data_IF_195809375083
#
_entry.id   IF_195809375083
#
_cell.length_a   1.000
_cell.length_b   1.000
_cell.length_c   1.000
_cell.angle_alpha   90.00
_cell.angle_beta   90.00
_cell.angle_gamma   90.00
#
_symmetry.space_group_name_H-M   'P 1'
#
loop_
_entity.id
_entity.type
_entity.pdbx_description
1 polymer ?
#
# COMPACT_ATOMS: atom_id res chain seq x y z
N UNK A 1 15.44 65.83 -43.69
CA UNK A 1 16.32 66.31 -43.77
C UNK A 1 17.12 65.01 -42.78
N UNK A 2 18.35 64.34 -42.64
CA UNK A 2 19.59 64.50 -43.45
C UNK A 2 20.09 65.29 -42.20
N UNK A 3 21.28 64.55 -40.98
CA UNK A 3 22.43 64.74 -40.73
C UNK A 3 22.83 63.27 -40.72
N UNK A 4 23.58 62.86 -41.15
CA UNK A 4 24.60 61.67 -40.23
C UNK A 4 26.00 61.69 -40.20
N UNK A 5 26.69 61.33 -39.54
CA UNK A 5 28.10 61.06 -39.58
C UNK A 5 29.14 61.87 -38.75
N UNK A 6 29.99 61.27 -38.69
CA UNK A 6 31.25 60.25 -38.81
C UNK A 6 31.46 59.38 -37.75
N UNK A 7 31.92 57.93 -38.91
CA UNK A 7 33.19 57.18 -37.94
C UNK A 7 34.91 57.01 -38.17
N UNK A 8 35.17 56.85 -36.87
CA UNK A 8 36.57 56.00 -37.29
C UNK A 8 37.34 56.22 -36.15
N UNK A 9 37.64 54.84 -35.69
CA UNK A 9 39.27 54.67 -35.31
C UNK A 9 40.24 55.04 -33.86
N UNK A 10 40.54 53.95 -33.15
CA UNK A 10 41.72 54.24 -32.55
C UNK A 10 41.68 53.45 -31.46
N UNK A 11 42.59 52.42 -31.80
CA UNK A 11 43.03 50.44 -30.96
C UNK A 11 42.98 51.24 -29.73
N UNK A 12 42.96 50.55 -28.64
CA UNK A 12 43.47 49.61 -27.81
C UNK A 12 43.01 48.28 -27.46
N UNK A 13 44.41 47.48 -27.34
CA UNK A 13 43.28 46.00 -26.97
C UNK A 13 43.68 45.61 -25.95
N UNK A 14 42.94 45.00 -25.10
CA UNK A 14 42.97 43.86 -23.39
C UNK A 14 42.64 43.00 -24.02
N UNK A 15 42.91 41.37 -23.72
CA UNK A 15 42.15 40.45 -23.90
C UNK A 15 41.97 39.64 -22.50
N UNK A 16 40.95 39.68 -22.32
CA UNK A 16 40.09 38.57 -21.21
C UNK A 16 39.81 37.79 -22.23
N UNK A 17 40.11 36.43 -22.66
CA UNK A 17 39.71 35.35 -22.88
C UNK A 17 38.68 34.75 -21.43
N UNK A 18 37.49 35.18 -21.25
CA UNK A 18 36.44 34.17 -20.48
C UNK A 18 36.05 33.08 -21.17
N UNK A 19 36.84 31.98 -21.35
CA UNK A 19 36.56 30.67 -21.33
C UNK A 19 35.09 30.61 -20.64
N UNK A 20 34.07 31.07 -21.23
CA UNK A 20 32.78 30.27 -20.93
C UNK A 20 32.56 29.01 -21.41
N UNK A 21 33.28 27.62 -20.51
CA UNK A 21 32.90 26.88 -20.92
C UNK A 21 31.56 26.51 -20.41
N UNK A 22 30.43 26.89 -21.47
CA UNK A 22 29.07 26.28 -21.11
C UNK A 22 29.29 25.09 -21.65
N UNK A 23 29.06 23.97 -20.62
CA UNK A 23 29.01 22.48 -20.33
C UNK A 23 27.72 22.22 -21.20
N UNK A 24 28.37 21.94 -22.65
CA UNK A 24 27.05 21.36 -23.54
C UNK A 24 27.25 19.88 -22.86
N UNK A 25 26.64 19.53 -21.57
CA UNK A 25 26.06 18.13 -21.55
C UNK A 25 24.77 17.97 -22.74
N UNK A 26 25.48 17.61 -23.27
CA UNK A 26 24.44 16.81 -24.25
C UNK A 26 23.81 16.14 -23.62
N UNK A 27 21.87 16.33 -23.98
CA UNK A 27 21.52 15.12 -23.19
C UNK A 27 21.93 14.18 -24.17
N UNK A 28 22.31 13.59 -23.65
CA UNK A 28 21.77 12.28 -23.90
C UNK A 28 20.52 11.23 -23.83
N UNK A 29 19.81 11.38 -25.16
CA UNK A 29 18.38 10.68 -24.76
C UNK A 29 18.74 9.65 -23.86
N UNK A 30 17.99 9.49 -23.12
CA UNK A 30 17.78 8.50 -22.00
C UNK A 30 17.21 7.37 -22.83
N UNK A 31 18.04 6.41 -23.02
CA UNK A 31 17.02 5.45 -24.15
C UNK A 31 16.63 4.71 -22.62
N UNK A 32 15.31 4.09 -23.41
CA UNK A 32 14.45 2.96 -22.21
C UNK A 32 14.81 1.58 -22.63
N UNK A 33 16.04 1.47 -21.93
CA UNK A 33 17.36 0.05 -21.81
C UNK A 33 16.18 -0.49 -20.68
N UNK A 34 15.98 -1.73 -21.70
CA UNK A 34 15.64 -3.07 -19.86
C UNK A 34 16.26 -3.01 -19.22
N UNK A 35 15.24 -2.78 -17.84
CA UNK A 35 16.81 -3.13 -16.58
C UNK A 35 17.04 -4.43 -16.71
N UNK A 36 18.32 -4.75 -17.33
CA UNK A 36 19.03 -5.75 -17.59
C UNK A 36 18.72 -6.72 -16.56
N UNK A 37 18.25 -7.29 -15.80
CA UNK A 37 18.63 -8.31 -14.52
C UNK A 37 20.78 -8.43 -14.82
N UNK A 38 20.69 -8.02 -13.78
CA UNK A 38 22.02 -8.48 -13.35
C UNK A 38 22.72 -9.81 -14.05
N UNK A 39 23.42 -9.85 -15.01
CA UNK A 39 23.61 -10.69 -16.40
C UNK A 39 23.48 -11.96 -14.96
N UNK A 40 22.43 -12.87 -15.70
CA UNK A 40 22.38 -14.14 -15.14
C UNK A 40 23.93 -14.80 -14.65
N UNK A 41 23.78 -14.99 -13.58
CA UNK A 41 25.15 -16.00 -13.02
C UNK A 41 25.37 -17.25 -14.21
N UNK A 42 26.30 -17.31 -14.41
CA UNK A 42 25.99 -18.65 -15.42
C UNK A 42 25.60 -20.12 -15.14
N UNK A 43 24.80 -20.57 -16.05
CA UNK A 43 24.00 -22.21 -15.52
C UNK A 43 24.78 -23.05 -14.65
N UNK A 44 24.32 -23.10 -13.90
CA UNK A 44 25.65 -23.43 -12.46
C UNK A 44 25.83 -22.78 -11.52
N UNK A 45 25.72 -20.99 -11.51
CA UNK A 45 25.62 -20.45 -10.23
C UNK A 45 24.47 -19.97 -9.45
N UNK A 46 23.47 -20.63 -8.68
CA UNK A 46 23.15 -20.31 -7.55
C UNK A 46 24.94 -19.10 -6.84
N UNK A 47 24.36 -17.65 -6.91
CA UNK A 47 25.45 -16.67 -5.77
C UNK A 47 26.26 -17.97 -5.12
N UNK A 48 27.28 -18.21 -5.37
CA UNK A 48 28.02 -19.14 -4.87
C UNK A 48 28.47 -18.52 -3.60
N UNK A 49 27.65 -18.81 -2.70
CA UNK A 49 27.55 -18.73 -1.15
C UNK A 49 28.09 -19.72 -0.60
N UNK A 50 29.20 -19.78 0.20
CA UNK A 50 29.37 -21.26 0.98
C UNK A 50 28.71 -20.50 2.03
N UNK A 51 28.25 -21.70 2.88
CA UNK A 51 27.15 -21.70 4.55
C UNK A 51 28.69 -22.59 5.06
N UNK A 52 29.29 -21.89 5.93
CA UNK A 52 30.42 -22.81 6.77
C UNK A 52 29.69 -22.36 8.11
N UNK A 53 29.43 -23.75 8.96
CA UNK A 53 29.11 -23.95 10.22
C UNK A 53 30.16 -23.96 10.98
N UNK A 54 30.53 -23.40 12.04
CA UNK A 54 31.86 -23.55 13.40
C UNK A 54 31.43 -25.00 13.88
N UNK A 55 32.66 -25.59 14.31
CA UNK A 55 33.04 -26.63 15.10
C UNK A 55 31.92 -26.65 16.01
N UNK A 56 31.08 -26.02 16.40
CA UNK A 56 30.54 -26.43 17.78
C UNK A 56 28.97 -26.02 17.74
N UNK A 57 28.65 -25.61 15.86
CA UNK A 57 27.76 -25.60 15.48
C UNK A 57 26.66 -24.19 15.79
N UNK A 58 27.37 -23.43 16.29
CA UNK A 58 27.02 -21.84 16.88
C UNK A 58 27.52 -20.49 15.86
N UNK A 59 27.80 -20.93 14.93
CA UNK A 59 28.07 -19.72 14.02
C UNK A 59 28.02 -20.01 13.30
N UNK A 60 27.40 -19.59 12.04
CA UNK A 60 27.01 -19.79 10.36
C UNK A 60 28.12 -18.70 9.78
N UNK A 61 28.99 -18.81 8.98
CA UNK A 61 29.81 -17.66 7.95
C UNK A 61 28.78 -18.34 6.65
N UNK A 62 28.56 -17.06 5.92
CA UNK A 62 27.84 -16.95 4.83
C UNK A 62 29.23 -16.45 3.87
N UNK A 63 29.81 -16.97 2.81
CA UNK A 63 30.69 -16.28 1.82
C UNK A 63 30.09 -15.90 0.93
N UNK A 64 29.88 -14.60 0.68
CA UNK A 64 29.12 -14.44 -0.97
C UNK A 64 30.34 -14.00 -1.78
N UNK A 65 30.34 -13.89 -3.55
CA UNK A 65 30.67 -13.26 -4.27
C UNK A 65 30.83 -11.54 -4.12
N UNK A 66 31.81 -11.14 -4.73
CA UNK A 66 31.84 -9.97 -4.26
C UNK A 66 31.12 -9.05 -5.19
N UNK A 67 30.56 -8.13 -4.99
CA UNK A 67 29.77 -7.40 -5.41
C UNK A 67 30.22 -6.67 -6.64
N UNK A 68 28.98 -6.41 -7.11
CA UNK A 68 29.24 -6.01 -8.36
C UNK A 68 29.70 -4.44 -9.00
N UNK A 69 29.84 -4.00 -7.98
CA UNK A 69 30.39 -2.74 -7.01
C UNK A 69 31.48 -2.60 -6.40
N UNK A 70 32.12 -1.76 -7.29
CA UNK A 70 33.54 -1.01 -5.92
C UNK A 70 33.30 -0.73 -4.17
N UNK A 71 33.29 -1.07 -3.78
CA UNK A 71 33.67 -0.86 -2.28
C UNK A 71 33.43 0.49 -2.43
N UNK A 72 32.73 1.94 -1.76
CA UNK A 72 32.49 2.93 -1.71
C UNK A 72 32.00 3.49 -0.81
N UNK A 73 32.31 4.81 -0.01
CA UNK A 73 31.21 5.15 0.94
C UNK A 73 30.10 6.12 0.32
N UNK A 74 28.98 5.32 0.63
CA UNK A 74 27.54 5.77 0.05
C UNK A 74 27.28 7.64 0.65
N UNK A 75 27.87 7.91 1.70
CA UNK A 75 27.76 9.32 2.18
C UNK A 75 28.90 10.08 1.75
N UNK A 76 29.73 9.32 0.98
CA UNK A 76 31.13 10.34 0.38
C UNK A 76 30.70 11.23 -1.14
N UNK A 77 31.49 12.37 -1.43
CA UNK A 77 31.68 13.04 -2.06
C UNK A 77 30.86 12.25 -4.24
N UNK A 78 31.31 11.32 -3.84
CA UNK A 78 31.74 9.77 -5.05
C UNK A 78 31.47 8.95 -4.92
N UNK A 79 29.98 8.55 -4.52
CA UNK A 79 29.76 7.64 -4.44
C UNK A 79 29.81 6.79 -5.43
N UNK A 80 30.29 5.07 -4.82
CA UNK A 80 30.50 4.37 -6.14
C UNK A 80 29.17 3.23 -5.80
N UNK A 81 28.39 3.10 -5.35
CA UNK A 81 27.37 2.55 -5.27
C UNK A 81 26.15 3.07 -5.12
N UNK A 82 25.70 3.81 -6.27
CA UNK A 82 24.47 4.71 -6.57
C UNK A 82 23.86 4.25 -7.62
N UNK A 83 22.78 4.33 -8.04
CA UNK A 83 21.88 4.27 -9.12
C UNK A 83 21.66 5.28 -9.71
N UNK A 84 21.82 5.80 -10.96
CA UNK A 84 21.44 7.27 -11.10
C UNK A 84 20.16 7.21 -11.28
N UNK A 85 19.41 8.11 -11.00
CA UNK A 85 18.07 8.54 -11.28
C UNK A 85 17.73 8.86 -12.62
N UNK A 86 16.71 8.16 -13.66
CA UNK A 86 16.42 7.97 -14.27
C UNK A 86 14.76 8.64 -15.02
N UNK A 87 14.64 9.93 -15.25
CA UNK A 87 13.64 10.62 -15.65
C UNK A 87 12.62 9.97 -16.32
N UNK A 88 12.41 8.66 -16.37
CA UNK A 88 11.19 8.32 -17.64
C UNK A 88 10.62 6.99 -17.04
N UNK A 89 10.00 7.06 -18.18
CA UNK A 89 9.26 5.88 -17.55
C UNK A 89 10.04 4.22 -17.61
N UNK A 90 9.19 3.25 -16.86
CA UNK A 90 10.27 1.97 -16.65
C UNK A 90 10.24 1.37 -17.86
N UNK A 91 10.99 0.42 -18.35
CA UNK A 91 10.83 -0.10 -19.67
C UNK A 91 10.14 -2.23 -19.26
N UNK A 92 9.14 -2.45 -20.34
CA UNK A 92 9.37 -3.79 -20.39
C UNK A 92 10.74 -4.43 -20.81
N UNK A 93 11.21 -6.01 -21.01
CA UNK A 93 12.51 -6.61 -21.47
C UNK A 93 12.56 -6.32 -22.67
N UNK A 94 11.27 -5.98 -23.65
CA UNK A 94 11.86 -5.79 -24.84
C UNK A 94 12.10 -4.14 -25.33
N UNK A 95 12.51 -3.33 -24.07
CA UNK A 95 12.10 -1.70 -24.40
C UNK A 95 11.24 -0.67 -24.22
N UNK A 96 10.08 -1.55 -24.26
CA UNK A 96 8.86 -0.82 -25.11
C UNK A 96 8.41 0.16 -23.43
N UNK A 97 7.56 1.30 -23.28
CA UNK A 97 7.69 2.00 -22.06
C UNK A 97 6.66 1.30 -21.45
N UNK A 98 6.50 1.05 -19.99
CA UNK A 98 5.36 0.92 -19.30
C UNK A 98 4.59 2.13 -19.20
N UNK A 99 3.17 2.70 -19.25
CA UNK A 99 2.87 4.12 -18.70
C UNK A 99 2.37 4.20 -17.58
N UNK A 100 2.42 5.27 -17.06
CA UNK A 100 2.63 5.62 -15.26
C UNK A 100 3.23 5.03 -14.82
N UNK A 101 4.63 4.62 -15.21
CA UNK A 101 5.62 4.59 -14.22
C UNK A 101 7.26 5.71 -13.77
N UNK A 102 6.70 6.50 -14.47
CA UNK A 102 7.64 8.07 -14.75
C UNK A 102 7.86 8.58 -12.73
N UNK A 103 8.81 8.22 -12.41
CA UNK A 103 9.55 8.67 -10.75
C UNK A 103 9.22 10.37 -10.91
N UNK A 104 9.32 10.90 -9.60
CA UNK A 104 9.07 11.89 -9.34
C UNK A 104 10.66 12.54 -9.93
N UNK A 105 10.30 14.09 -10.39
CA UNK A 105 11.38 15.01 -10.58
C UNK A 105 11.63 16.40 -9.62
N UNK A 106 12.90 17.15 -9.62
CA UNK A 106 12.65 17.79 -9.02
C UNK A 106 11.59 19.10 -9.17
N UNK A 107 11.69 19.20 -10.47
CA UNK A 107 10.32 20.37 -11.29
C UNK A 107 8.55 19.51 -10.89
N UNK A 108 8.53 18.07 -11.08
CA UNK A 108 7.21 17.53 -10.91
C UNK A 108 7.53 16.44 -9.59
N UNK A 109 7.03 16.78 -8.60
CA UNK A 109 7.49 16.20 -7.09
C UNK A 109 6.41 14.50 -7.05
N UNK A 110 5.41 15.14 -8.22
CA UNK A 110 4.65 14.00 -8.60
C UNK A 110 3.92 13.83 -9.80
N UNK A 111 4.21 12.63 -10.51
CA UNK A 111 4.01 12.63 -11.71
C UNK A 111 2.97 11.30 -11.91
N UNK A 112 2.25 10.98 -10.83
CA UNK A 112 1.08 9.72 -10.89
C UNK A 112 0.11 10.09 -10.06
N UNK A 113 0.06 11.30 -10.26
CA UNK A 113 -1.50 11.82 -9.16
C UNK A 113 -1.42 13.55 -9.38
N UNK A 114 -2.34 14.33 -9.56
CA UNK A 114 -2.80 15.60 -9.40
C UNK A 114 -2.24 15.76 -7.45
N UNK A 115 -2.66 17.07 -7.60
CA UNK A 115 -2.87 17.63 -6.17
C UNK A 115 -3.91 16.87 -5.32
N UNK A 116 -3.61 16.20 -4.38
CA UNK A 116 -4.98 15.52 -3.76
C UNK A 116 -6.19 16.51 -3.53
N UNK A 117 -7.31 16.32 -3.27
CA UNK A 117 -7.83 17.02 -2.55
C UNK A 117 -8.61 16.44 -0.92
N UNK A 118 -8.13 17.59 -0.29
CA UNK A 118 -8.07 17.46 1.46
C UNK A 118 -9.49 18.84 2.10
N UNK A 119 -10.14 17.70 2.69
CA UNK A 119 -11.15 18.10 3.43
C UNK A 119 -11.15 17.46 4.73
N UNK A 120 -11.72 18.38 5.71
CA UNK A 120 -11.38 18.12 7.33
C UNK A 120 -12.35 17.38 7.23
N UNK A 121 -12.19 16.09 8.49
CA UNK A 121 -13.07 14.83 8.51
C UNK A 121 -14.63 16.01 9.95
N UNK A 122 -15.67 15.96 9.79
CA UNK A 122 -16.66 15.70 10.62
C UNK A 122 -16.29 14.97 12.57
N UNK A 123 -15.78 13.87 12.29
CA UNK A 123 -15.14 13.43 13.64
C UNK A 123 -14.06 12.47 12.80
N UNK A 124 -12.82 12.76 14.12
CA UNK A 124 -11.73 12.36 13.81
C UNK A 124 -11.19 10.77 14.89
N UNK A 125 -12.20 10.65 15.73
CA UNK A 125 -12.20 9.65 16.71
C UNK A 125 -11.51 7.90 16.20
N UNK A 126 -10.90 7.62 16.51
CA UNK A 126 -10.23 6.50 15.89
C UNK A 126 -11.32 5.01 16.74
N UNK A 127 -11.24 4.15 16.26
CA UNK A 127 -11.87 2.71 17.51
C UNK A 127 -10.89 2.50 18.25
N UNK A 128 -9.79 2.72 18.31
CA UNK A 128 -9.02 2.95 19.63
C UNK A 128 -9.42 3.48 20.53
N UNK A 129 -9.82 4.68 20.34
CA UNK A 129 -10.53 5.95 21.07
C UNK A 129 -11.70 5.82 21.82
N UNK A 130 -12.43 4.87 20.90
CA UNK A 130 -14.16 4.79 21.24
C UNK A 130 -13.68 3.08 22.05
N UNK A 131 -12.99 2.53 22.16
CA UNK A 131 -12.41 1.17 22.98
C UNK A 131 -12.19 1.42 23.50
N UNK A 132 -11.06 2.50 24.10
CA UNK A 132 -10.78 3.18 24.87
C UNK A 132 -11.98 3.73 26.05
N UNK A 133 -12.71 4.17 25.36
CA UNK A 133 -13.53 4.96 26.12
C UNK A 133 -14.45 4.31 26.85
N UNK A 134 -14.82 2.85 26.12
CA UNK A 134 -16.25 2.13 26.75
C UNK A 134 -15.42 1.31 27.96
N UNK A 135 -13.59 0.63 27.58
CA UNK A 135 -13.18 0.16 29.07
C UNK A 135 -13.80 1.20 30.19
N UNK A 136 -12.52 2.46 30.22
CA UNK A 136 -13.11 3.54 30.93
C UNK A 136 -14.10 3.41 31.80
N UNK A 137 -15.42 3.67 30.88
CA UNK A 137 -16.76 3.49 31.21
C UNK A 137 -17.25 2.22 32.28
N UNK A 138 -16.55 1.21 31.77
CA UNK A 138 -16.61 -0.53 32.68
C UNK A 138 -15.93 -0.31 34.17
N UNK A 139 -14.57 0.28 33.96
CA UNK A 139 -13.75 0.89 34.94
C UNK A 139 -14.38 1.59 36.00
N UNK A 140 -14.72 2.50 36.12
CA UNK A 140 -16.06 3.56 36.81
C UNK A 140 -16.89 2.48 36.71
N UNK A 141 -17.54 1.99 36.17
CA UNK A 141 -19.14 0.87 36.86
C UNK A 141 -18.23 -0.15 37.83
N UNK A 142 -17.12 -0.51 37.72
CA UNK A 142 -16.96 -1.55 38.47
C UNK A 142 -16.35 -1.10 40.27
N UNK A 143 -15.44 0.13 40.41
CA UNK A 143 -14.97 0.21 41.07
C UNK A 143 -15.75 0.98 41.81
N UNK A 144 -16.76 1.61 41.37
CA UNK A 144 -17.59 2.68 42.12
C UNK A 144 -18.97 1.72 42.23
N UNK A 145 -19.42 0.69 42.13
CA UNK A 145 -20.59 -0.21 42.09
C UNK A 145 -21.83 0.79 40.70
N UNK A 146 -21.72 1.14 40.29
CA UNK A 146 -22.42 1.92 39.19
C UNK A 146 -22.94 0.97 38.41
N UNK A 147 -23.96 1.43 37.33
CA UNK A 147 -24.67 -0.11 36.31
C UNK A 147 -23.63 0.23 35.45
N UNK A 148 -23.40 -0.91 34.36
CA UNK A 148 -22.76 -1.12 33.15
C UNK A 148 -23.82 -0.31 32.63
N UNK A 149 -23.13 0.51 31.39
CA UNK A 149 -23.95 0.62 30.32
C UNK A 149 -23.65 -0.19 28.69
N UNK A 150 -25.23 -0.71 29.13
CA UNK A 150 -24.87 -2.25 28.08
C UNK A 150 -25.21 -1.46 26.63
N UNK A 151 -25.64 0.37 26.27
CA UNK A 151 -25.20 0.03 24.86
C UNK A 151 -23.99 0.74 24.57
N UNK A 152 -22.99 1.27 25.44
CA UNK A 152 -21.76 1.28 24.93
C UNK A 152 -20.76 -0.44 25.31
N UNK A 153 -21.08 -1.21 25.69
CA UNK A 153 -20.52 -2.76 25.42
C UNK A 153 -20.74 -3.31 23.90
N UNK A 154 -22.62 -2.96 24.06
CA UNK A 154 -22.60 -3.60 22.40
C UNK A 154 -21.92 -2.46 21.00
N UNK A 155 -21.70 -0.99 21.33
CA UNK A 155 -20.55 -0.12 20.65
C UNK A 155 -19.37 -1.14 20.41
N UNK A 156 -19.17 -1.76 21.50
CA UNK A 156 -17.37 -2.50 21.38
C UNK A 156 -18.06 -3.76 20.49
N UNK A 157 -18.89 -4.60 20.23
CA UNK A 157 -19.16 -5.13 19.06
C UNK A 157 -19.33 -4.45 18.10
N UNK A 158 -20.16 -3.70 18.10
CA UNK A 158 -19.98 -3.11 16.57
C UNK A 158 -19.09 -2.42 16.23
N UNK A 159 -18.15 -2.71 16.48
CA UNK A 159 -16.47 -1.47 16.25
C UNK A 159 -15.62 -3.03 15.72
N UNK A 160 -16.24 -3.61 16.82
CA UNK A 160 -15.22 -5.63 16.03
C UNK A 160 -15.85 -5.97 14.89
N UNK A 161 -17.21 -6.10 14.70
CA UNK A 161 -17.32 -6.61 13.96
C UNK A 161 -17.71 -5.44 12.42
N UNK A 162 -17.46 -4.38 12.27
CA UNK A 162 -17.71 -3.37 11.33
C UNK A 162 -18.85 -3.28 11.19
N UNK A 163 -20.11 -3.39 11.94
CA UNK A 163 -21.21 -2.97 12.06
C UNK A 163 -21.67 -1.04 11.97
N UNK A 164 -22.74 -1.02 11.37
CA UNK A 164 -22.56 0.58 11.16
C UNK A 164 -22.86 1.44 12.71
N UNK A 165 -21.81 2.51 12.62
CA UNK A 165 -21.52 3.49 13.98
C UNK A 165 -21.72 4.57 13.26
N UNK A 166 -22.54 5.39 14.11
CA UNK A 166 -23.07 6.67 13.60
C UNK A 166 -21.61 7.73 13.68
N UNK A 167 -21.72 8.55 12.63
CA UNK A 167 -20.18 9.69 12.64
C UNK A 167 -19.29 9.42 13.33
N UNK A 168 -18.91 7.86 12.46
CA UNK A 168 -17.66 7.10 12.61
C UNK A 168 -17.11 6.94 11.00
N UNK A 169 -15.87 7.19 10.64
CA UNK A 169 -15.24 7.45 9.40
C UNK A 169 -14.82 5.78 8.75
N UNK A 170 -14.70 5.36 10.74
CA UNK A 170 -14.66 4.03 9.90
C UNK A 170 -15.24 2.99 10.23
N UNK A 171 -16.58 3.23 9.97
CA UNK A 171 -18.21 2.41 10.30
C UNK A 171 -18.17 1.54 9.13
N UNK A 172 -18.51 0.77 9.42
CA UNK A 172 -18.28 -0.92 8.40
C UNK A 172 -17.26 -1.61 8.13
N UNK A 173 -16.15 -0.92 8.88
CA UNK A 173 -14.72 -2.09 8.59
C UNK A 173 -14.27 -2.57 9.66
N UNK A 174 -14.80 -3.60 9.74
CA UNK A 174 -14.35 -4.98 10.97
C UNK A 174 -12.56 -4.87 11.39
N UNK A 175 -12.96 -4.78 12.41
CA UNK A 175 -11.54 -4.68 13.23
C UNK A 175 -10.93 -6.76 13.46
N UNK A 176 -12.52 -7.36 13.38
CA UNK A 176 -11.88 -8.65 13.48
C UNK A 176 -11.55 -9.45 11.82
N UNK A 177 -11.06 -8.77 10.98
CA UNK A 177 -11.09 -9.02 9.36
C UNK A 177 -11.70 -10.26 8.80
N UNK A 178 -12.56 -10.72 9.93
CA UNK A 178 -13.21 -11.89 9.01
C UNK A 178 -14.40 -11.85 7.77
N UNK A 179 -14.10 -10.62 7.49
CA UNK A 179 -14.98 -10.22 6.11
C UNK A 179 -13.80 -10.31 4.81
N UNK A 180 -12.56 -10.86 4.99
CA UNK A 180 -11.66 -10.72 3.97
C UNK A 180 -12.19 -11.23 3.13
N UNK A 181 -13.15 -12.03 2.49
CA UNK A 181 -13.88 -12.47 1.05
C UNK A 181 -14.50 -11.43 0.52
N UNK A 182 -15.15 -10.41 1.44
CA UNK A 182 -15.88 -9.60 1.02
C UNK A 182 -14.75 -8.21 0.30
N UNK A 183 -13.85 -8.27 0.19
CA UNK A 183 -12.66 -7.41 -0.05
C UNK A 183 -12.58 -7.31 -1.75
N UNK A 184 -13.07 -7.53 -1.88
CA UNK A 184 -12.66 -7.59 -4.04
C UNK A 184 -13.52 -6.92 -4.39
N UNK A 185 -13.04 -5.88 -5.17
CA UNK A 185 -13.29 -4.90 -6.31
C UNK A 185 -13.44 -4.75 -7.69
N UNK A 186 -14.26 -4.65 -8.46
CA UNK A 186 -14.19 -5.01 -9.60
C UNK A 186 -13.26 -3.54 -10.16
N UNK A 187 -12.89 -3.74 -11.15
CA UNK A 187 -12.34 -2.30 -11.60
C UNK A 187 -13.34 -1.77 -12.87
N UNK A 188 -14.00 -0.67 -12.83
CA UNK A 188 -14.94 -0.12 -13.79
C UNK A 188 -14.44 0.45 -14.95
N UNK A 189 -14.86 -0.62 -16.36
CA UNK A 189 -14.38 0.31 -17.15
C UNK A 189 -14.81 1.45 -17.70
N UNK A 190 -13.77 2.46 -18.43
CA UNK A 190 -14.45 3.87 -18.86
C UNK A 190 -14.62 3.29 -20.51
N UNK A 191 -15.80 3.25 -21.07
CA UNK A 191 -15.75 3.28 -22.66
C UNK A 191 -16.11 4.21 -23.08
N UNK A 192 -15.31 4.28 -24.58
CA UNK A 192 -15.65 5.77 -25.55
C UNK A 192 -15.77 4.85 -26.62
N UNK A 193 -17.11 5.15 -27.27
CA UNK A 193 -17.29 4.34 -29.20
C UNK A 193 -17.06 2.80 -29.01
N UNK A 194 -17.42 2.09 -27.47
CA UNK A 194 -17.37 0.77 -27.68
C UNK A 194 -16.00 0.33 -27.15
N UNK A 195 -15.02 0.74 -27.17
CA UNK A 195 -13.49 0.23 -26.70
C UNK A 195 -13.53 1.04 -25.27
N UNK A 196 -12.93 0.42 -24.61
CA UNK A 196 -12.23 0.39 -23.12
C UNK A 196 -11.63 1.54 -23.75
N UNK A 197 -10.90 2.57 -22.91
CA UNK A 197 -10.08 3.34 -22.75
C UNK A 197 -8.98 3.87 -21.33
N UNK A 198 -9.85 3.27 -20.30
CA UNK A 198 -9.83 3.10 -19.10
C UNK A 198 -9.97 2.31 -18.24
N UNK A 199 -10.22 3.09 -17.03
CA UNK A 199 -11.31 2.38 -15.97
C UNK A 199 -10.85 2.88 -14.64
N UNK A 200 -11.79 2.68 -13.62
CA UNK A 200 -11.57 3.42 -12.37
C UNK A 200 -11.63 2.50 -11.13
N UNK A 201 -11.01 2.79 -9.81
CA UNK A 201 -12.17 1.98 -8.58
C UNK A 201 -11.87 2.48 -7.70
N UNK A 202 -12.41 2.57 -6.67
CA UNK A 202 -12.45 3.54 -5.41
C UNK A 202 -12.20 2.57 -4.36
N UNK A 203 -11.20 2.89 -3.16
CA UNK A 203 -10.73 2.50 -2.42
C UNK A 203 -10.67 3.01 -1.30
N UNK A 204 -11.72 2.97 0.11
CA UNK A 204 -11.55 3.48 1.14
C UNK A 204 -10.51 2.78 1.86
N UNK A 205 -9.72 3.93 2.73
CA UNK A 205 -8.93 3.45 3.86
C UNK A 205 -9.42 4.39 4.73
N UNK A 206 -8.85 3.96 6.29
CA UNK A 206 -9.23 4.15 7.34
C UNK A 206 -7.43 4.24 8.40
N UNK A 207 -6.73 5.51 8.65
CA UNK A 207 -5.48 5.78 9.32
C UNK A 207 -5.49 5.97 11.14
N UNK A 208 -5.11 5.11 11.72
CA UNK A 208 -5.00 5.48 13.17
C UNK A 208 -4.17 4.85 13.72
N UNK A 209 -3.83 5.42 14.83
CA UNK A 209 -2.96 4.99 15.73
C UNK A 209 -1.14 3.88 14.29
N UNK A 210 -1.12 3.04 14.62
CA UNK A 210 -0.34 2.09 13.98
C UNK A 210 -1.04 0.95 13.12
N UNK A 211 -2.23 1.23 12.48
CA UNK A 211 -3.39 0.01 11.34
C UNK A 211 -3.16 1.76 10.33
N UNK A 212 -3.99 0.21 9.27
CA UNK A 212 -4.16 1.33 8.44
C UNK A 212 -5.38 -0.18 7.77
N UNK A 213 -6.48 0.66 7.91
CA UNK A 213 -7.84 -0.26 7.44
C UNK A 213 -8.51 -0.47 5.97
N UNK A 214 -8.71 -1.20 5.16
CA UNK A 214 -8.96 -0.67 3.82
C UNK A 214 -10.33 -1.68 3.58
N UNK A 215 -11.25 -1.00 2.99
CA UNK A 215 -12.43 -1.78 2.34
C UNK A 215 -12.11 -2.76 1.46
N UNK A 216 -11.04 -2.79 0.49
CA UNK A 216 -10.27 -3.12 -0.25
C UNK A 216 -9.02 -4.08 -0.43
N UNK A 217 -9.04 -5.20 -0.08
CA UNK A 217 -7.88 -6.30 0.02
C UNK A 217 -7.28 -6.87 -1.38
N UNK A 218 -8.09 -6.95 -2.60
CA UNK A 218 -7.98 -7.12 -3.84
C UNK A 218 -8.60 -6.75 -4.70
N UNK A 219 -8.30 -6.76 -6.11
CA UNK A 219 -9.01 -5.68 -7.19
C UNK A 219 -9.20 -6.94 -8.33
N UNK A 220 -10.28 -7.09 -8.61
CA UNK A 220 -10.26 -7.97 -10.39
C UNK A 220 -10.35 -6.37 -11.50
N UNK A 221 -8.88 -6.95 -12.23
CA UNK A 221 -8.76 -5.49 -13.38
C UNK A 221 -8.92 -6.26 -15.16
N UNK A 222 -9.54 -7.23 -14.81
CA UNK A 222 -9.74 -7.78 -15.95
C UNK A 222 -10.28 -6.74 -17.55
N UNK A 223 -11.07 -5.93 -16.78
CA UNK A 223 -11.65 -4.72 -17.44
C UNK A 223 -10.45 -4.05 -18.21
N UNK A 224 -9.78 -3.94 -17.96
CA UNK A 224 -8.21 -2.65 -17.69
C UNK A 224 -7.28 -3.44 -18.06
N UNK A 225 -6.88 -4.92 -18.36
CA UNK A 225 -5.49 -5.45 -18.68
C UNK A 225 -4.90 -4.77 -19.63
N UNK A 226 -4.97 -4.08 -21.13
CA UNK A 226 -4.66 -3.32 -21.91
C UNK A 226 -4.35 -2.27 -22.02
N UNK A 227 -5.07 -1.41 -20.94
CA UNK A 227 -5.16 -0.05 -20.98
C UNK A 227 -4.99 1.00 -19.35
N UNK A 228 -4.33 1.60 -19.77
CA UNK A 228 -4.18 2.67 -18.25
C UNK A 228 -5.16 2.89 -17.19
N UNK A 229 -5.36 2.81 -16.32
CA UNK A 229 -6.43 3.03 -14.90
C UNK A 229 -6.01 3.97 -14.15
N UNK A 230 -6.89 4.02 -13.45
CA UNK A 230 -6.90 5.12 -12.00
C UNK A 230 -7.41 4.19 -10.37
N UNK A 231 -6.90 4.22 -10.04
CA UNK A 231 -7.36 4.03 -8.04
C UNK A 231 -7.53 5.40 -7.70
N UNK A 232 -8.82 5.71 -7.40
CA UNK A 232 -9.57 6.95 -6.30
C UNK A 232 -9.36 6.40 -4.94
N UNK A 233 -8.56 6.53 -4.32
CA UNK A 233 -8.31 6.64 -2.46
C UNK A 233 -9.04 7.51 -1.98
N UNK A 234 -9.57 6.69 -1.45
CA UNK A 234 -10.29 7.83 0.10
C UNK A 234 -9.68 7.82 0.93
N UNK A 235 -8.79 8.24 1.64
CA UNK A 235 -8.13 7.75 3.09
C UNK A 235 -8.84 8.87 4.22
N UNK A 236 -9.63 8.46 5.00
CA UNK A 236 -9.25 8.96 6.43
C UNK A 236 -8.67 9.02 7.23
N UNK A 237 -8.01 10.03 7.73
CA UNK A 237 -6.72 10.31 8.96
C UNK A 237 -7.33 10.32 10.02
N UNK A 238 -7.57 9.10 11.17
CA UNK A 238 -8.36 9.99 12.25
C UNK A 238 -6.85 9.61 13.15
N UNK A 239 -7.53 9.81 14.32
CA UNK A 239 -6.56 10.53 15.72
C UNK A 239 -5.33 8.98 15.65
N UNK A 240 -4.30 10.21 15.84
CA UNK A 240 -2.81 9.25 15.90
C UNK A 240 -2.40 8.60 14.36
N UNK A 241 -3.74 9.15 13.14
CA UNK A 241 -3.44 8.74 12.08
C UNK A 241 -2.24 9.15 10.89
N UNK A 242 -1.77 10.04 11.63
CA UNK A 242 -1.01 10.98 10.40
C UNK A 242 0.35 9.67 9.99
N UNK A 243 0.71 10.98 8.61
CA UNK A 243 1.61 9.72 7.68
C UNK A 243 1.79 10.13 6.80
N UNK A 244 2.95 9.51 6.13
CA UNK A 244 2.66 9.86 4.11
C UNK A 244 1.49 8.78 3.18
N UNK A 245 1.37 9.55 2.41
CA UNK A 245 0.26 8.57 1.61
C UNK A 245 1.78 7.76 0.52
N UNK A 246 2.11 7.03 1.02
CA UNK A 246 3.49 6.25 -0.32
C UNK A 246 3.32 4.61 -0.23
N UNK A 247 2.44 4.33 -1.56
CA UNK A 247 2.25 3.52 -2.00
C UNK A 247 2.98 2.96 -3.19
N UNK A 248 3.95 1.81 -2.19
CA UNK A 248 4.61 1.18 -3.01
C UNK A 248 3.94 0.14 -4.04
N UNK A 249 4.16 0.29 -5.89
CA UNK A 249 3.45 -0.29 -6.76
C UNK A 249 4.65 -1.88 -7.18
N UNK A 250 4.08 -2.87 -7.11
CA UNK A 250 5.00 -3.85 -7.99
C UNK A 250 4.53 -4.27 -9.66
N UNK A 251 5.00 -3.91 -10.39
CA UNK A 251 4.83 -4.48 -11.87
C UNK A 251 5.66 -5.36 -12.19
N UNK A 252 5.10 -6.27 -12.76
CA UNK A 252 5.31 -7.56 -13.42
C UNK A 252 5.86 -6.71 -15.06
N UNK A 253 6.91 -7.68 -15.71
CA UNK A 253 7.35 -7.38 -17.21
C UNK A 253 5.76 -7.82 -18.12
N UNK A 254 6.08 -7.24 -19.39
CA UNK A 254 4.89 -7.81 -19.88
C UNK A 254 4.91 -9.06 -20.43
N UNK A 255 3.42 -9.21 -19.59
CA UNK A 255 3.41 -11.01 -20.15
C UNK A 255 3.55 -11.69 -21.47
N UNK A 256 3.01 -10.59 -22.27
CA UNK A 256 2.98 -11.06 -23.84
C UNK A 256 4.31 -11.31 -24.32
N UNK A 257 5.33 -10.98 -23.76
CA UNK A 257 6.64 -10.72 -23.60
C UNK A 257 7.34 -12.19 -23.98
N UNK A 258 6.76 -13.56 -23.56
CA UNK A 258 7.06 -14.75 -23.08
C UNK A 258 5.60 -15.76 -23.82
N UNK A 259 6.60 -16.82 -23.85
CA UNK A 259 5.77 -18.19 -25.03
C UNK A 259 5.89 -19.10 -24.24
N UNK A 260 5.26 -20.08 -23.36
CA UNK A 260 3.97 -19.23 -22.99
C UNK A 260 4.07 -18.27 -22.09
N UNK A 261 2.85 -17.14 -22.20
CA UNK A 261 2.90 -15.73 -21.65
C UNK A 261 3.05 -16.32 -20.00
N UNK A 262 3.68 -15.47 -19.32
CA UNK A 262 3.99 -15.64 -18.00
C UNK A 262 3.98 -14.47 -17.04
N UNK A 263 3.91 -14.27 -15.50
CA UNK A 263 4.50 -12.59 -15.05
C UNK A 263 5.86 -13.14 -14.19
N UNK A 264 6.64 -12.24 -15.19
CA UNK A 264 8.24 -11.93 -14.24
C UNK A 264 8.15 -10.95 -13.87
N UNK A 265 8.68 -10.78 -12.37
CA UNK A 265 8.78 -9.57 -11.84
C UNK A 265 9.75 -8.49 -12.95
N UNK A 266 9.27 -7.22 -12.66
CA UNK A 266 10.37 -6.22 -13.54
C UNK A 266 10.23 -4.70 -12.43
N UNK A 267 9.74 -4.14 -12.02
CA UNK A 267 9.71 -2.96 -11.56
C UNK A 267 8.83 -2.80 -10.33
N UNK A 268 9.48 -2.51 -9.10
CA UNK A 268 8.89 -1.59 -7.92
C UNK A 268 8.97 -0.62 -7.87
N UNK A 269 8.22 0.04 -7.48
CA UNK A 269 8.36 1.83 -7.20
C UNK A 269 7.52 2.26 -6.64
N UNK A 270 7.62 3.35 -5.47
CA UNK A 270 7.02 4.36 -4.80
C UNK A 270 6.24 5.58 -5.76
N UNK A 271 4.84 5.06 -5.56
CA UNK A 271 3.19 5.85 -6.30
C UNK A 271 3.67 7.60 -5.80
N UNK A 272 3.71 7.68 -5.00
CA UNK A 272 3.70 9.26 -4.08
C UNK A 272 4.34 9.15 -2.78
N UNK A 273 4.69 9.93 -2.21
CA UNK A 273 5.03 10.62 -0.90
C UNK A 273 4.13 11.84 -0.37
N UNK A 274 3.24 11.87 -0.11
CA UNK A 274 2.30 12.82 -0.01
C UNK A 274 2.07 12.99 1.63
N UNK A 275 2.20 14.05 2.33
CA UNK A 275 2.14 14.61 4.13
C UNK A 275 0.68 14.43 4.17
N UNK A 276 0.40 13.49 5.38
CA UNK A 276 -1.38 13.64 5.75
C UNK A 276 -1.43 13.73 7.26
N UNK A 277 -1.65 14.44 7.56
CA UNK A 277 -2.42 15.28 9.08
C UNK A 277 -3.38 14.45 9.23
N UNK A 278 -3.34 14.49 10.65
CA UNK A 278 -4.73 13.54 11.38
C UNK A 278 -6.47 14.59 11.35
N UNK A 279 -7.42 14.14 11.65
CA UNK A 279 -8.19 15.16 11.07
C UNK A 279 -8.66 15.38 9.70
N UNK A 280 -8.69 14.89 9.02
CA UNK A 280 -8.69 15.35 7.56
C UNK A 280 -9.00 13.72 6.94
N UNK A 281 -9.98 14.06 5.68
CA UNK A 281 -10.00 13.14 4.69
C UNK A 281 -9.15 13.82 3.40
N UNK A 282 -7.77 12.55 2.61
CA UNK A 282 -7.49 13.28 1.62
C UNK A 282 -7.92 12.09 0.57
N UNK A 283 -8.36 12.87 -1.01
CA UNK A 283 -8.41 11.73 -1.98
C UNK A 283 -7.60 12.02 -3.01
N UNK A 284 -6.89 10.60 -3.90
CA UNK A 284 -6.29 10.69 -4.68
C UNK A 284 -6.28 10.01 -5.39
N UNK A 285 -6.01 10.48 -7.08
CA UNK A 285 -6.08 9.48 -8.39
C UNK A 285 -5.01 9.15 -8.49
N UNK A 286 -4.52 7.74 -8.67
CA UNK A 286 -3.24 7.60 -8.89
C UNK A 286 -3.60 6.92 -10.01
N UNK A 287 -2.58 7.12 -11.02
CA UNK A 287 -2.39 6.76 -12.28
C UNK A 287 -1.83 5.40 -12.34
N UNK A 288 -2.22 4.51 -12.70
CA UNK A 288 -1.90 2.86 -12.98
C UNK A 288 -1.46 2.47 -14.06
N UNK A 289 -0.45 2.01 -14.20
CA UNK A 289 -0.07 1.26 -15.68
C UNK A 289 -1.04 0.32 -16.30
N UNK A 290 -1.04 -0.48 -17.78
CA UNK A 290 -2.16 -1.48 -18.07
C UNK A 290 -2.17 -2.10 -17.29
N UNK A 291 -3.13 -2.76 -16.19
CA UNK A 291 -3.34 -3.88 -15.28
C UNK A 291 -2.65 -5.02 -15.67
N UNK A 292 -2.53 -5.70 -17.35
CA UNK A 292 -1.48 -7.04 -17.26
C UNK A 292 -0.02 -7.07 -16.96
N UNK A 293 0.37 -5.41 -15.98
CA UNK A 293 1.68 -5.20 -15.50
C UNK A 293 2.17 -5.08 -13.84
N UNK A 294 0.38 -4.69 -13.74
CA UNK A 294 0.00 -4.69 -12.33
C UNK A 294 0.11 -6.28 -11.49
N UNK A 295 0.74 -6.07 -10.37
CA UNK A 295 0.96 -7.00 -8.97
C UNK A 295 0.38 -6.76 -7.75
N UNK A 296 0.45 -6.15 -7.40
CA UNK A 296 -0.04 -5.60 -6.19
C UNK A 296 0.34 -4.19 -5.79
N UNK A 297 -0.29 -3.16 -4.94
CA UNK A 297 0.10 -2.01 -4.34
C UNK A 297 0.13 -2.46 -2.93
N UNK A 298 1.45 -1.65 -2.02
CA UNK A 298 1.47 -2.19 -0.58
C UNK A 298 1.88 -0.31 -0.28
N UNK A 299 0.89 -0.21 0.86
CA UNK A 299 0.59 0.78 1.72
C UNK A 299 1.25 0.72 2.92
N UNK A 300 2.45 1.26 3.37
CA UNK A 300 3.18 1.41 4.38
C UNK A 300 3.27 2.91 4.98
N UNK A 301 3.13 2.66 6.15
CA UNK A 301 3.75 4.15 7.29
C UNK A 301 5.70 4.45 7.52
N UNK A 302 5.71 5.21 6.40
CA UNK A 302 7.08 5.60 6.32
C UNK A 302 7.37 6.49 7.40
N UNK A 303 6.78 7.29 8.06
CA UNK A 303 7.48 7.81 9.69
C UNK A 303 7.17 6.87 10.94
N UNK A 304 6.20 5.95 10.74
CA UNK A 304 5.60 5.08 11.96
C UNK A 304 6.28 3.29 11.26
N UNK A 305 7.68 3.02 10.85
CA UNK A 305 7.74 1.65 10.92
C UNK A 305 7.49 0.71 11.31
N UNK A 306 7.87 -0.30 11.42
CA UNK A 306 6.49 -0.92 11.59
C UNK A 306 5.63 -1.08 12.56
N UNK A 307 4.19 -1.70 12.54
CA UNK A 307 3.81 -2.91 12.10
C UNK A 307 2.70 -1.98 11.19
N UNK A 308 2.39 -0.93 10.66
CA UNK A 308 1.29 -0.26 9.52
C UNK A 308 1.70 -0.76 8.30
N UNK A 309 0.49 -1.50 7.98
CA UNK A 309 1.25 -2.22 6.59
C UNK A 309 -0.95 -2.57 6.03
N UNK A 310 -0.77 -2.20 4.95
CA UNK A 310 -1.79 -2.83 3.71
C UNK A 310 -1.74 -2.91 2.58
N UNK A 311 -2.16 -3.87 2.19
CA UNK A 311 -2.13 -4.41 0.82
C UNK A 311 -2.72 -4.32 -0.19
N UNK A 312 -3.02 -3.98 -1.58
CA UNK A 312 -4.37 -4.41 -2.54
C UNK A 312 -3.29 -5.50 -3.20
N UNK A 313 -4.16 -6.50 -3.68
CA UNK A 313 -3.53 -7.58 -4.46
C UNK A 313 -4.08 -7.90 -5.63
N UNK A 314 -3.67 -7.75 -6.97
CA UNK A 314 -4.31 -8.64 -8.30
C UNK A 314 -5.15 -9.74 -8.10
N UNK A 315 -6.14 -10.02 -8.10
CA UNK A 315 -6.82 -11.13 -7.78
C UNK A 315 -6.46 -12.74 -8.90
N UNK A 316 -6.16 -11.72 -10.02
CA UNK A 316 -5.69 -12.98 -11.51
C UNK A 316 -4.28 -13.53 -10.99
N UNK A 317 -3.46 -12.48 -9.98
CA UNK A 317 -2.16 -14.05 -9.88
C UNK A 317 -2.69 -14.85 -9.13
N UNK A 318 -2.01 -16.14 -10.19
CA UNK A 318 -2.85 -17.62 -8.85
C UNK A 318 -1.51 -17.93 -8.17
N UNK A 319 -2.41 -18.62 -6.73
CA UNK A 319 -2.02 -19.75 -5.92
C UNK A 319 -2.60 -20.74 -5.95
N UNK A 320 -1.51 -21.61 -5.88
CA UNK A 320 -1.97 -23.17 -6.03
C UNK A 320 -2.90 -23.01 -7.65
N UNK A 321 -2.73 -22.16 -8.40
CA UNK A 321 -3.71 -22.45 -9.74
C UNK A 321 -4.94 -21.82 -9.65
N UNK A 322 -5.46 -21.48 -8.09
CA UNK A 322 -6.91 -20.70 -7.68
C UNK A 322 -6.53 -19.05 -7.67
N UNK A 323 -7.49 -18.46 -7.95
CA UNK A 323 -7.64 -16.85 -7.96
C UNK A 323 -7.32 -16.65 -6.49
N UNK A 324 -6.26 -15.67 -6.46
CA UNK A 324 -5.13 -14.62 -5.27
C UNK A 324 -6.12 -15.23 -3.58
N UNK A 325 -7.39 -14.33 -4.02
CA UNK A 325 -8.21 -14.27 -2.90
C UNK A 325 -8.91 -16.04 -2.22
N UNK A 326 -8.98 -16.75 -3.00
CA UNK A 326 -9.45 -18.22 -2.51
C UNK A 326 -9.12 -18.43 -1.25
N UNK A 327 -7.91 -18.33 -0.65
CA UNK A 327 -7.69 -18.60 0.46
C UNK A 327 -8.51 -17.71 1.72
N UNK A 328 -8.50 -16.68 1.32
CA UNK A 328 -9.87 -16.19 2.20
C UNK A 328 -10.97 -16.73 2.14
N UNK A 329 -11.87 -17.06 1.31
CA UNK A 329 -12.85 -18.26 0.88
C UNK A 329 -12.89 -19.01 1.83
N UNK A 330 -11.74 -19.92 1.73
CA UNK A 330 -11.47 -21.37 2.40
C UNK A 330 -11.29 -21.20 3.71
N UNK A 331 -10.69 -20.24 4.29
CA UNK A 331 -10.74 -19.78 5.66
C UNK A 331 -12.36 -19.30 6.58
N UNK A 332 -12.71 -18.06 5.28
CA UNK A 332 -13.88 -17.58 6.17
C UNK A 332 -15.23 -17.66 5.52
N UNK A 333 -15.16 -18.59 4.71
CA UNK A 333 -16.59 -19.35 4.19
C UNK A 333 -17.34 -20.61 3.85
N UNK A 334 -17.59 -21.07 4.98
CA UNK A 334 -17.98 -22.72 5.52
C UNK A 334 -18.19 -23.23 4.51
N UNK A 335 -19.18 -22.71 3.42
CA UNK A 335 -19.88 -23.21 2.39
C UNK A 335 -19.21 -23.18 0.83
N UNK A 336 -18.45 -22.87 0.92
CA UNK A 336 -18.14 -21.93 -0.37
C UNK A 336 -17.05 -22.03 -1.19
N UNK A 337 -17.15 -23.43 -1.91
CA UNK A 337 -16.83 -23.89 -3.05
C UNK A 337 -17.60 -23.69 -4.22
N UNK A 338 -18.27 -23.00 -4.02
CA UNK A 338 -19.45 -22.14 -5.42
C UNK A 338 -17.91 -21.96 -6.53
N UNK A 339 -18.71 -21.85 -7.82
CA UNK A 339 -18.19 -21.02 -8.68
C UNK A 339 -17.84 -19.87 -9.01
N UNK A 340 -16.90 -18.94 -8.95
CA UNK A 340 -16.51 -17.93 -8.90
C UNK A 340 -16.71 -16.94 -7.48
N UNK A 341 -16.40 -17.54 -6.53
CA UNK A 341 -15.44 -17.29 -5.46
C UNK A 341 -16.57 -15.91 -4.45
N UNK A 342 -18.05 -16.78 -4.12
CA UNK A 342 -18.54 -15.45 -3.67
C UNK A 342 -19.05 -15.90 -2.36
N UNK A 343 -19.25 -15.14 -1.55
CA UNK A 343 -19.66 -15.71 0.03
C UNK A 343 -20.61 -14.75 0.53
N UNK A 344 -22.27 -14.70 -0.03
CA UNK A 344 -22.95 -13.92 0.23
C UNK A 344 -23.91 -14.11 1.50
N UNK A 345 -23.99 -15.06 2.02
CA UNK A 345 -24.63 -15.15 3.68
C UNK A 345 -23.48 -15.31 4.17
N UNK A 346 -22.19 -14.33 4.35
CA UNK A 346 -21.11 -14.07 5.48
C UNK A 346 -21.94 -12.48 5.83
N UNK A 347 -22.51 -11.73 4.82
CA UNK A 347 -23.32 -10.65 5.29
C UNK A 347 -24.31 -10.66 5.40
N UNK A 348 -25.04 -11.88 5.50
CA UNK A 348 -26.85 -11.70 5.46
C UNK A 348 -26.92 -12.76 6.83
N UNK A 349 -26.34 -13.94 7.10
CA UNK A 349 -26.30 -14.86 7.77
C UNK A 349 -25.60 -15.02 9.27
N UNK A 350 -26.44 -14.52 10.30
CA UNK A 350 -25.25 -14.49 11.91
C UNK A 350 -24.71 -15.99 12.05
N UNK A 351 -25.44 -16.69 11.51
CA UNK A 351 -24.68 -17.86 11.87
C UNK A 351 -23.43 -18.41 11.00
N UNK A 352 -23.30 -17.54 9.83
CA UNK A 352 -22.29 -17.90 8.77
C UNK A 352 -20.76 -16.96 9.52
N UNK A 353 -21.84 -15.57 9.78
CA UNK A 353 -20.79 -14.76 10.97
C UNK A 353 -19.85 -15.32 11.69
N UNK A 354 -20.75 -15.78 12.40
CA UNK A 354 -20.33 -16.52 13.27
C UNK A 354 -19.17 -17.10 13.60
N UNK A 355 -19.55 -18.21 12.39
CA UNK A 355 -18.76 -19.61 12.25
C UNK A 355 -17.50 -18.76 11.56
N UNK A 356 -17.56 -17.56 10.70
CA UNK A 356 -16.45 -16.64 10.11
C UNK A 356 -15.32 -16.38 11.26
N UNK A 357 -15.68 -15.74 12.28
CA UNK A 357 -15.60 -14.67 13.39
C UNK A 357 -14.09 -15.94 14.20
N UNK A 358 -15.09 -17.27 14.06
CA UNK A 358 -14.50 -18.25 14.95
C UNK A 358 -13.51 -18.85 14.43
N UNK A 359 -12.98 -19.10 13.05
CA UNK A 359 -11.90 -19.57 12.46
C UNK A 359 -10.72 -18.54 13.14
N UNK A 360 -10.88 -17.07 13.21
CA UNK A 360 -10.15 -16.34 13.73
C UNK A 360 -9.23 -16.80 14.90
N UNK A 361 -7.81 -16.82 15.10
CA UNK A 361 -7.25 -17.43 16.54
C UNK A 361 -7.73 -16.43 17.91
N UNK A 362 -8.08 -18.05 18.84
CA UNK A 362 -7.95 -17.57 20.38
C UNK A 362 -7.39 -16.39 21.18
N UNK A 363 -5.97 -16.26 20.36
CA UNK A 363 -5.13 -15.14 21.00
C UNK A 363 -4.86 -14.23 20.29
N UNK A 364 -6.16 -13.57 19.32
CA UNK A 364 -5.97 -12.69 18.74
C UNK A 364 -6.78 -11.64 19.63
N UNK A 365 -5.69 -10.37 19.54
CA UNK A 365 -6.64 -9.27 20.96
C UNK A 365 -8.05 -8.89 20.16
N UNK A 366 -8.42 -8.26 19.07
CA UNK A 366 -9.84 -8.56 19.18
C UNK A 366 -11.18 -9.15 19.34
N UNK A 367 -10.84 -10.53 18.68
CA UNK A 367 -11.22 -11.68 19.26
C UNK A 367 -11.60 -11.77 20.60
N UNK A 368 -10.07 -11.62 21.52
CA UNK A 368 -10.66 -11.88 22.78
C UNK A 368 -11.56 -10.77 23.64
N UNK A 369 -11.54 -9.38 23.04
CA UNK A 369 -12.30 -8.31 23.32
C UNK A 369 -14.00 -8.72 23.13
N UNK A 370 -14.04 -9.46 21.86
CA UNK A 370 -15.25 -9.50 20.54
C UNK A 370 -15.75 -10.52 22.13
N UNK A 371 -15.44 -11.86 22.41
CA UNK A 371 -15.68 -12.60 23.40
C UNK A 371 -16.39 -11.85 24.78
N UNK A 372 -15.46 -11.24 25.26
CA UNK A 372 -15.40 -10.60 26.61
C UNK A 372 -16.56 -9.81 26.59
N UNK A 373 -17.22 -8.50 25.32
CA UNK A 373 -18.19 -8.07 25.07
C UNK A 373 -19.31 -8.32 24.97
N UNK A 374 -18.99 -9.73 24.43
CA UNK A 374 -20.55 -10.52 23.99
C UNK A 374 -20.71 -11.43 25.96
N UNK A 375 -19.95 -11.92 26.09
CA UNK A 375 -19.74 -12.33 27.29
C UNK A 375 -20.41 -11.22 28.52
N UNK A 376 -20.46 -10.11 28.38
CA UNK A 376 -21.16 -9.46 29.70
C UNK A 376 -22.22 -8.99 28.71
N UNK A 377 -22.54 -8.80 27.70
CA UNK A 377 -24.11 -8.52 27.05
C UNK A 377 -24.82 -10.42 27.18
N UNK A 378 -24.05 -11.14 27.57
CA UNK A 378 -24.60 -12.07 28.14
C UNK A 378 -25.49 -12.04 29.55
N UNK A 379 -24.95 -11.45 30.34
CA UNK A 379 -25.24 -11.51 31.61
C UNK A 379 -23.85 -11.66 32.61
N UNK A 380 -22.12 -12.04 32.36
CA UNK A 380 -21.39 -12.26 32.90
C UNK A 380 -20.96 -10.38 33.45
N UNK A 381 -20.48 -10.62 34.50
CA UNK A 381 -20.18 -9.47 35.02
C UNK A 381 -19.02 -9.12 34.34
N UNK A 382 -18.76 -7.65 33.87
CA UNK A 382 -17.85 -6.81 33.54
C UNK A 382 -16.32 -6.93 34.52
N UNK A 383 -16.87 -6.88 35.35
CA UNK A 383 -15.64 -6.98 36.83
C UNK A 383 -14.47 -8.23 36.30
N UNK A 384 -15.59 -9.34 35.97
CA UNK A 384 -14.64 -10.80 36.07
C UNK A 384 -13.96 -10.73 34.59
N UNK A 385 -14.25 -10.01 33.46
CA UNK A 385 -13.43 -9.89 32.59
C UNK A 385 -13.04 -8.91 31.91
N UNK A 386 -12.67 -7.30 32.72
CA UNK A 386 -11.78 -6.55 32.36
C UNK A 386 -10.81 -6.66 32.22
N UNK A 387 -9.81 -7.88 32.90
CA UNK A 387 -8.00 -7.47 33.18
C UNK A 387 -8.12 -8.46 31.91
N UNK A 388 -8.81 -9.11 31.09
CA UNK A 388 -8.86 -9.72 29.98
C UNK A 388 -8.98 -9.06 28.99
N UNK A 389 -9.74 -8.14 28.75
CA UNK A 389 -10.30 -7.06 27.70
C UNK A 389 -8.90 -5.36 28.06
N UNK A 390 -8.61 -5.60 29.39
CA UNK A 390 -7.26 -4.69 28.92
C UNK A 390 -6.29 -5.31 28.32
N UNK A 391 -5.86 -6.44 28.55
CA UNK A 391 -4.45 -6.85 27.68
C UNK A 391 -4.74 -7.07 26.89
N UNK A 392 -6.17 -7.69 25.98
CA UNK A 392 -6.64 -7.52 25.10
C UNK A 392 -6.72 -6.01 24.05
N UNK A 393 -6.56 -5.10 24.83
CA UNK A 393 -6.49 -3.91 24.20
C UNK A 393 -5.27 -3.20 24.04
N UNK A 394 -4.51 -3.57 25.16
CA UNK A 394 -2.83 -3.41 24.94
C UNK A 394 -1.84 -4.38 24.30
N UNK A 395 -2.41 -5.05 23.66
CA UNK A 395 -1.78 -6.15 22.65
C UNK A 395 -1.68 -5.78 21.50
#
# INVERSE_FOLDING_TARGET
>A
MRQAVPKNWGLLAVVLAAVVSVGSSAARAQSCAPMQPLPPLAPGQPGNWNVQLSADGLTTTITTLPSFFQPGDSFGPSPTNVIPTVYLNSCDSKGNPIPNTLNSSPDHPYNLHPDPTVTPLANKTSPTEDLRGILRGLHVATLFGGAVDMTQVQLGVDILEGNPVANRAYSGLPLLHYKGPTKTQAVQPIVQNGVTVGGTVTIHQVWYDSHIESDTSYLDPTAVLDVPWTIHYVVDVLTAGYDDFAGYMMYFDDPKNYSPPKNVPNVGLDNSFFPMGDGSRYEFDMAMAPARFWNLTYHWGWRKHPPRVQVVENVLVKVGGRPRNAIEFDAFCPNNQQAGFTCPALLSDPNVKRSAINMIGDSAPAKRMWNDFQAILAGTSAATLLPDLDSAFDD
#
